data_IF_580433458455
#
_entry.id   IF_580433458455
#
_cell.length_a   1.000
_cell.length_b   1.000
_cell.length_c   1.000
_cell.angle_alpha   90.00
_cell.angle_beta   90.00
_cell.angle_gamma   90.00
#
_symmetry.space_group_name_H-M   'P 1'
#
loop_
_entity.id
_entity.type
_entity.pdbx_description
1 polymer ?
#
# COMPACT_ATOMS: atom_id res chain seq x y z
N UNK A 1 11.18 -1.98 -5.71
CA UNK A 1 9.89 -0.65 -6.09
C UNK A 1 9.91 -0.22 -5.02
N UNK A 2 9.88 1.33 -4.67
CA UNK A 2 9.38 1.96 -4.29
C UNK A 2 7.80 2.83 -3.97
N UNK A 3 7.19 2.15 -2.54
CA UNK A 3 5.86 2.41 -2.48
C UNK A 3 5.61 4.08 -1.92
N UNK A 4 4.62 5.06 -2.89
CA UNK A 4 4.22 6.32 -2.21
C UNK A 4 2.61 6.20 -2.39
N UNK A 5 2.26 6.85 -1.02
CA UNK A 5 0.86 6.78 -1.42
C UNK A 5 -0.04 7.68 -1.65
N UNK A 6 -1.26 7.16 -2.41
CA UNK A 6 -1.59 8.14 -3.69
C UNK A 6 -2.47 9.29 -2.96
N UNK A 7 -1.92 9.06 -1.47
CA UNK A 7 -2.47 11.08 -0.48
C UNK A 7 -1.49 11.93 -1.04
N UNK A 8 0.03 11.52 -1.04
CA UNK A 8 1.16 12.37 -1.42
C UNK A 8 0.78 13.35 -3.00
N UNK A 9 0.17 12.63 -3.78
CA UNK A 9 -0.23 13.30 -4.90
C UNK A 9 -0.82 14.47 -4.65
N UNK A 10 -1.41 14.43 -3.38
CA UNK A 10 -2.50 15.46 -3.24
C UNK A 10 -1.96 16.77 -3.11
N UNK A 11 -0.19 16.84 -2.47
CA UNK A 11 0.27 17.72 -2.10
C UNK A 11 1.57 18.07 -2.77
N UNK A 12 0.80 19.48 -3.11
CA UNK A 12 1.38 20.33 -4.38
C UNK A 12 2.67 20.74 -3.80
N UNK A 13 3.37 20.51 -2.68
CA UNK A 13 4.91 20.96 -2.47
C UNK A 13 5.67 19.91 -2.08
N UNK A 14 4.95 18.22 -2.37
CA UNK A 14 6.23 17.10 -2.37
C UNK A 14 5.85 16.87 -3.69
N UNK A 15 7.07 16.90 -4.85
CA UNK A 15 6.53 16.48 -5.92
C UNK A 15 7.46 15.10 -6.07
N UNK A 16 6.18 14.08 -6.26
CA UNK A 16 6.70 12.93 -6.26
C UNK A 16 7.23 11.94 -7.16
N UNK A 17 8.62 11.75 -7.29
CA UNK A 17 9.54 11.23 -8.65
C UNK A 17 8.66 10.40 -9.52
N UNK A 18 9.02 10.20 -10.78
CA UNK A 18 8.60 9.80 -11.77
C UNK A 18 8.84 7.97 -11.94
N UNK A 19 9.89 7.66 -11.19
CA UNK A 19 9.97 6.15 -10.71
C UNK A 19 9.89 6.02 -9.67
N UNK A 20 8.46 5.85 -9.13
CA UNK A 20 7.69 5.44 -8.03
C UNK A 20 6.38 4.56 -8.44
N UNK A 21 5.82 3.83 -7.66
CA UNK A 21 4.59 2.94 -7.59
C UNK A 21 3.88 3.18 -6.85
N UNK A 22 2.64 3.87 -6.90
CA UNK A 22 1.98 4.40 -6.44
C UNK A 22 1.46 3.52 -5.44
N UNK A 23 0.84 3.09 -4.02
CA UNK A 23 -0.14 2.55 -2.80
C UNK A 23 -1.61 3.34 -3.02
N UNK A 24 -2.46 2.77 -3.80
CA UNK A 24 -3.59 2.67 -3.06
C UNK A 24 -4.30 1.74 -2.20
N UNK A 25 -4.70 2.43 -1.14
CA UNK A 25 -5.39 1.45 -0.05
C UNK A 25 -7.05 1.67 -0.08
N UNK A 26 -7.17 0.30 -0.28
CA UNK A 26 -8.64 -0.10 -0.99
C UNK A 26 -9.62 0.50 0.49
N UNK A 27 -9.14 0.43 1.62
CA UNK A 27 -9.94 0.41 2.88
C UNK A 27 -10.17 1.80 2.75
N UNK A 28 -9.85 2.97 1.98
CA UNK A 28 -9.88 4.40 2.36
C UNK A 28 -10.90 4.46 1.10
N UNK A 29 -11.01 3.83 0.80
CA UNK A 29 -12.13 3.64 -0.61
C UNK A 29 -13.24 3.53 -0.71
N UNK A 30 -14.39 4.91 -0.67
CA UNK A 30 -15.55 4.34 -0.15
C UNK A 30 -16.48 3.54 -1.40
N UNK A 31 -16.24 3.99 -2.55
CA UNK A 31 -17.40 3.23 -3.71
C UNK A 31 -16.77 2.75 -5.00
N UNK A 32 -17.00 2.19 -5.86
CA UNK A 32 -15.94 1.60 -7.26
C UNK A 32 -16.03 2.95 -8.05
N UNK A 33 -17.16 3.79 -8.05
CA UNK A 33 -16.62 4.98 -9.26
C UNK A 33 -15.32 6.32 -8.32
N UNK A 34 -15.61 6.02 -7.10
CA UNK A 34 -13.93 6.58 -6.51
C UNK A 34 -12.54 6.02 -6.46
N UNK A 35 -12.95 4.27 -6.55
CA UNK A 35 -11.86 3.86 -7.30
C UNK A 35 -11.32 4.02 -8.52
N UNK A 36 -11.87 3.97 -9.32
CA UNK A 36 -11.90 4.24 -11.10
C UNK A 36 -11.74 5.70 -11.05
N UNK A 37 -11.83 6.60 -10.37
CA UNK A 37 -11.32 8.31 -10.57
C UNK A 37 -10.45 8.28 -10.32
N UNK A 38 -9.62 7.53 -9.11
CA UNK A 38 -8.26 7.47 -8.54
C UNK A 38 -7.26 6.77 -9.31
N UNK A 39 -7.70 5.77 -10.24
CA UNK A 39 -7.34 4.49 -10.68
C UNK A 39 -7.10 5.69 -12.49
N UNK A 40 -8.08 6.35 -12.65
CA UNK A 40 -7.62 7.47 -13.98
C UNK A 40 -7.02 8.75 -14.10
N UNK A 41 -6.86 8.96 -12.60
CA UNK A 41 -5.93 9.96 -12.62
C UNK A 41 -4.69 10.01 -11.99
N UNK A 42 -4.63 8.69 -11.88
CA UNK A 42 -2.87 8.43 -11.72
C UNK A 42 -1.70 7.85 -12.83
N UNK A 43 -1.49 8.83 -12.83
CA UNK A 43 -0.35 8.58 -14.02
C UNK A 43 0.97 7.91 -14.07
N UNK A 44 0.86 7.14 -12.93
CA UNK A 44 2.08 6.11 -12.03
C UNK A 44 1.36 4.63 -12.40
N UNK A 45 2.20 4.11 -12.20
CA UNK A 45 2.18 2.04 -11.91
C UNK A 45 1.60 2.18 -10.98
N UNK A 46 0.52 1.28 -10.67
CA UNK A 46 -0.46 1.15 -9.28
C UNK A 46 -0.06 -0.06 -8.82
N UNK A 47 0.20 0.26 -7.07
CA UNK A 47 -0.01 -1.09 -6.74
C UNK A 47 -1.66 -0.88 -5.27
N UNK A 48 -2.14 -1.70 -5.98
CA UNK A 48 -3.84 -1.78 -4.97
C UNK A 48 -3.53 -2.31 -4.02
N UNK A 49 -3.68 -2.12 -2.49
CA UNK A 49 -3.88 -2.70 -1.34
C UNK A 49 -5.80 -2.69 -1.29
N UNK A 50 -5.44 -4.46 -1.18
CA UNK A 50 -6.82 -4.96 -0.79
C UNK A 50 -6.28 -5.41 0.95
N UNK A 51 -7.47 -4.81 1.69
CA UNK A 51 -7.48 -5.49 2.85
C UNK A 51 -8.67 -6.30 3.39
N UNK A 52 -8.14 -7.23 3.12
CA UNK A 52 -8.86 -8.34 2.99
C UNK A 52 -9.21 -9.35 4.95
N UNK A 53 -10.38 -9.45 4.64
CA UNK A 53 -10.66 -9.79 6.07
C UNK A 53 -10.26 -8.22 7.59
N UNK A 54 -10.36 -7.19 7.20
CA UNK A 54 -9.94 -6.61 7.68
C UNK A 54 -10.97 -5.92 8.85
N UNK A 55 -10.84 -5.73 10.45
CA UNK A 55 -11.60 -5.94 11.11
C UNK A 55 -11.38 -3.85 11.78
N UNK A 56 -10.57 -3.55 11.61
CA UNK A 56 -10.20 -1.89 12.33
C UNK A 56 -10.56 -1.18 11.44
N UNK A 57 -11.12 0.16 11.47
CA UNK A 57 -11.04 1.26 10.73
C UNK A 57 -10.14 1.83 9.99
N UNK A 58 -9.89 2.09 8.70
CA UNK A 58 -11.57 2.14 8.09
C UNK A 58 -11.84 0.59 7.37
N UNK A 59 -13.47 0.50 7.35
CA UNK A 59 -13.57 -0.97 7.19
C UNK A 59 -14.00 -0.43 5.53
N UNK A 60 -13.15 -1.96 4.81
CA UNK A 60 -13.37 -2.23 3.49
C UNK A 60 -15.04 -1.99 2.83
N UNK A 61 -15.26 -0.74 1.92
CA UNK A 61 -16.87 -1.07 1.28
C UNK A 61 -17.01 -1.55 -0.02
N UNK A 62 -15.89 -1.69 -0.59
CA UNK A 62 -15.48 -2.40 -1.82
C UNK A 62 -15.50 -3.88 -1.86
N UNK A 63 -16.42 -4.76 -2.55
CA UNK A 63 -15.90 -6.10 -1.79
C UNK A 63 -14.95 -6.43 -3.45
N UNK A 64 -13.98 -7.43 -2.55
CA UNK A 64 -13.22 -7.79 -3.69
C UNK A 64 -13.19 -8.36 -5.39
N UNK A 65 -14.43 -8.65 -5.65
CA UNK A 65 -15.05 -8.85 -6.48
C UNK A 65 -14.95 -7.73 -7.77
N UNK A 66 -15.39 -6.44 -6.89
CA UNK A 66 -15.53 -4.83 -7.51
C UNK A 66 -14.00 -4.62 -7.68
N UNK A 67 -13.54 -4.80 -6.62
CA UNK A 67 -11.82 -4.50 -7.27
C UNK A 67 -11.22 -5.21 -7.87
N UNK A 68 -11.23 -6.59 -7.90
CA UNK A 68 -10.69 -7.17 -9.50
C UNK A 68 -11.49 -6.61 -10.96
N UNK A 69 -12.63 -6.26 -10.94
CA UNK A 69 -13.55 -6.17 -12.13
C UNK A 69 -12.97 -4.58 -12.30
N UNK A 70 -12.62 -3.68 -11.37
CA UNK A 70 -11.56 -2.69 -11.86
C UNK A 70 -10.30 -2.78 -12.07
N UNK A 71 -9.88 -3.48 -11.46
CA UNK A 71 -7.93 -3.89 -12.11
C UNK A 71 -7.81 -4.23 -13.48
N UNK A 72 -9.01 -5.56 -13.65
CA UNK A 72 -9.20 -5.40 -15.79
C UNK A 72 -8.99 -4.32 -16.38
N UNK A 73 -9.46 -3.35 -15.84
CA UNK A 73 -10.05 -2.43 -16.78
C UNK A 73 -8.94 -1.16 -17.00
N UNK A 74 -7.58 -1.02 -16.22
CA UNK A 74 -6.71 -0.25 -15.71
C UNK A 74 -5.18 -0.85 -16.12
N UNK A 75 -4.73 -1.03 -17.24
CA UNK A 75 -3.66 -1.99 -17.27
C UNK A 75 -2.26 -1.23 -16.49
N UNK A 76 -2.19 -0.08 -16.14
CA UNK A 76 -0.85 0.77 -15.29
C UNK A 76 -1.43 0.00 -14.20
N UNK A 77 -2.43 -0.31 -13.73
CA UNK A 77 -2.28 -1.33 -12.15
C UNK A 77 -1.32 -2.35 -12.24
N UNK A 78 -0.38 -2.55 -11.48
CA UNK A 78 0.79 -3.66 -11.92
C UNK A 78 0.92 -4.49 -10.12
N UNK A 79 0.50 -3.99 -8.96
CA UNK A 79 0.45 -4.83 -8.33
C UNK A 79 -1.01 -4.57 -7.32
N UNK A 80 -0.96 -6.22 -7.11
CA UNK A 80 -2.05 -6.56 -6.28
C UNK A 80 -1.79 -6.92 -4.90
N UNK A 81 -2.82 -6.52 -3.65
CA UNK A 81 -1.66 -6.95 -2.32
C UNK A 81 -2.75 -7.28 -1.55
N UNK A 82 -3.21 -8.46 -0.64
CA UNK A 82 -4.02 -8.99 -0.29
C UNK A 82 -3.56 -9.03 1.16
N UNK A 83 -4.43 -8.61 2.26
CA UNK A 83 -3.90 -8.88 3.95
C UNK A 83 -4.28 -10.35 4.25
N UNK A 84 -4.10 -10.78 5.64
CA UNK A 84 -4.34 -11.99 6.20
C UNK A 84 -4.09 -13.26 4.91
N UNK A 85 -3.09 -13.60 4.52
CA UNK A 85 -2.62 -13.85 4.05
C UNK A 85 -1.90 -15.21 4.90
N UNK A 86 -2.58 -16.66 5.03
CA UNK A 86 -2.01 -17.53 6.13
C UNK A 86 -2.16 -18.84 5.45
N UNK A 87 -2.64 -19.02 4.01
CA UNK A 87 -2.85 -19.69 2.99
C UNK A 87 -2.61 -19.82 1.45
N UNK A 88 -1.80 -20.75 0.79
CA UNK A 88 -1.36 -20.73 -0.72
C UNK A 88 -2.84 -20.69 -1.30
N UNK A 89 -3.98 -21.39 -1.14
CA UNK A 89 -4.77 -21.60 -1.87
C UNK A 89 -6.09 -20.35 -1.64
N UNK A 90 -5.94 -19.34 -0.86
CA UNK A 90 -6.30 -18.07 -0.77
C UNK A 90 -5.64 -17.61 -1.48
N UNK A 91 -4.41 -17.47 -2.02
CA UNK A 91 -3.59 -16.85 -2.67
C UNK A 91 -4.04 -17.17 -3.83
N UNK A 92 -3.90 -18.24 -4.90
CA UNK A 92 -4.10 -18.56 -5.66
C UNK A 92 -5.38 -18.68 -6.57
N UNK A 93 -6.67 -18.57 -5.36
CA UNK A 93 -8.04 -18.26 -5.95
C UNK A 93 -7.74 -16.53 -6.16
N UNK A 94 -7.58 -15.98 -5.78
CA UNK A 94 -7.07 -14.28 -6.34
C UNK A 94 -5.82 -14.24 -7.49
N UNK A 95 -4.92 -14.94 -7.61
CA UNK A 95 -4.03 -14.97 -8.79
C UNK A 95 -4.91 -15.65 -9.79
N UNK A 96 -5.38 -16.62 -9.83
CA UNK A 96 -6.35 -17.14 -10.73
C UNK A 96 -7.74 -15.88 -11.50
N UNK A 97 -7.63 -15.01 -10.96
CA UNK A 97 -8.73 -13.73 -10.99
C UNK A 97 -8.54 -12.94 -11.75
N UNK A 98 -6.80 -12.24 -11.61
CA UNK A 98 -6.32 -11.34 -11.52
C UNK A 98 -5.49 -11.39 -13.49
N UNK A 99 -5.63 -10.08 -13.74
CA UNK A 99 -4.45 -10.09 -15.35
C UNK A 99 -3.22 -10.74 -15.34
N UNK A 100 -2.85 -11.13 -16.28
CA UNK A 100 -1.82 -11.76 -16.08
C UNK A 100 -0.35 -10.66 -16.06
N UNK A 101 -0.79 -9.35 -16.36
CA UNK A 101 0.06 -8.20 -15.92
C UNK A 101 0.27 -8.14 -14.48
N UNK A 102 -0.64 -8.89 -13.86
CA UNK A 102 -0.88 -7.80 -12.16
C UNK A 102 0.08 -8.71 -11.49
N UNK A 103 1.34 -8.65 -10.69
CA UNK A 103 1.60 -9.58 -10.16
C UNK A 103 1.02 -9.22 -8.30
N UNK A 104 0.76 -10.57 -8.07
CA UNK A 104 0.27 -10.69 -6.16
C UNK A 104 1.42 -10.49 -5.56
N UNK A 105 0.78 -9.46 -4.66
CA UNK A 105 1.55 -9.35 -2.99
C UNK A 105 1.18 -9.64 -1.97
N UNK A 106 1.00 -11.42 -1.45
CA UNK A 106 0.74 -11.59 -0.22
C UNK A 106 1.04 -10.33 0.84
N UNK A 107 0.52 -9.76 1.75
CA UNK A 107 1.37 -9.76 2.86
C UNK A 107 1.26 -10.36 4.39
N UNK A 108 2.53 -10.29 4.51
CA UNK A 108 2.72 -11.22 6.27
C UNK A 108 2.74 -10.26 7.39
N UNK A 109 1.35 -10.87 7.98
CA UNK A 109 1.19 -10.51 9.22
C UNK A 109 0.72 -10.45 10.50
N UNK A 110 1.15 -12.03 10.38
CA UNK A 110 0.79 -12.99 11.39
C UNK A 110 1.74 -14.18 11.45
N UNK A 111 2.32 -14.64 12.90
CA UNK A 111 2.74 -15.51 12.72
C UNK A 111 2.78 -16.55 12.16
N UNK A 112 1.30 -16.87 11.78
CA UNK A 112 1.26 -18.35 10.78
C UNK A 112 1.95 -18.14 9.13
N UNK A 113 1.59 -16.80 8.86
CA UNK A 113 2.12 -16.38 7.61
C UNK A 113 3.72 -16.32 7.40
N UNK A 114 4.54 -15.65 8.64
CA UNK A 114 6.01 -16.03 8.84
C UNK A 114 6.51 -18.13 8.77
N UNK A 115 5.61 -18.63 9.41
CA UNK A 115 6.11 -20.05 9.41
C UNK A 115 5.46 -20.43 8.79
N UNK A 116 4.58 -20.32 7.31
CA UNK A 116 4.29 -20.52 6.11
C UNK A 116 5.25 -19.99 4.90
N UNK A 117 5.79 -19.28 5.32
CA UNK A 117 6.17 -17.87 3.92
C UNK A 117 7.00 -18.82 2.56
N UNK A 118 7.54 -20.09 3.24
CA UNK A 118 8.37 -20.93 2.43
C UNK A 118 7.45 -21.77 1.37
N UNK A 119 5.99 -21.80 1.56
CA UNK A 119 4.96 -22.73 1.57
C UNK A 119 4.45 -21.65 0.60
N UNK A 120 4.12 -20.42 0.87
CA UNK A 120 3.33 -19.37 0.59
C UNK A 120 4.42 -19.43 -0.95
N UNK A 121 5.83 -18.93 -0.78
CA UNK A 121 6.56 -18.54 -2.08
C UNK A 121 6.66 -19.55 -2.88
N UNK A 122 6.89 -20.64 -2.70
CA UNK A 122 7.32 -21.81 -3.50
C UNK A 122 6.18 -22.41 -4.30
N UNK A 123 4.65 -22.48 -3.56
CA UNK A 123 3.46 -22.79 -4.39
C UNK A 123 2.86 -21.63 -5.25
N UNK A 124 3.13 -20.12 -4.89
CA UNK A 124 2.39 -19.43 -5.84
C UNK A 124 3.64 -18.32 -6.57
N UNK A 125 4.83 -18.62 -6.79
CA UNK A 125 5.71 -17.94 -7.62
C UNK A 125 5.90 -16.03 -7.10
N UNK A 126 5.39 -15.94 -6.00
CA UNK A 126 5.44 -14.41 -5.74
C UNK A 126 6.76 -14.08 -5.93
N UNK A 127 6.96 -12.52 -6.53
CA UNK A 127 7.93 -12.10 -6.51
C UNK A 127 8.54 -10.66 -5.50
N UNK A 128 7.25 -10.63 -4.87
CA UNK A 128 7.27 -9.49 -3.83
C UNK A 128 6.49 -10.77 -2.64
N UNK A 129 6.57 -10.27 -1.21
CA UNK A 129 6.14 -9.96 -0.28
C UNK A 129 6.04 -8.44 0.71
N UNK A 130 4.67 -8.16 1.21
CA UNK A 130 4.78 -7.29 2.07
C UNK A 130 4.96 -7.46 3.63
N UNK A 131 5.55 -6.71 4.08
CA UNK A 131 5.90 -7.47 5.46
C UNK A 131 4.55 -6.17 6.27
N UNK A 132 3.77 -6.44 6.91
CA UNK A 132 2.98 -5.38 7.81
C UNK A 132 3.78 -5.98 9.29
N UNK A 133 4.51 -4.65 9.75
CA UNK A 133 4.94 -5.04 11.49
C UNK A 133 4.43 -4.72 11.98
N UNK A 134 3.15 -4.08 11.72
CA UNK A 134 2.13 -3.34 13.03
C UNK A 134 1.01 -4.40 13.60
N UNK A 135 0.77 -5.11 12.33
CA UNK A 135 -0.44 -6.06 12.61
C UNK A 135 0.41 -7.57 12.85
N UNK A 136 1.77 -7.41 12.59
CA UNK A 136 2.41 -8.96 12.83
C UNK A 136 2.53 -9.01 14.30
N UNK A 137 3.50 -7.60 15.26
CA UNK A 137 3.48 -7.18 16.31
C UNK A 137 2.26 -7.17 17.23
N UNK A 138 0.94 -7.03 16.90
CA UNK A 138 -0.40 -7.11 18.03
C UNK A 138 -1.03 -8.50 17.28
N UNK A 139 -0.42 -9.31 16.20
CA UNK A 139 -1.23 -10.98 16.33
C UNK A 139 -0.24 -11.66 17.27
N UNK A 140 0.61 -11.42 17.83
CA UNK A 140 1.69 -11.85 18.45
C UNK A 140 1.38 -11.48 20.61
N UNK A 141 0.92 -10.53 19.71
CA UNK A 141 0.42 -9.94 21.63
C UNK A 141 1.46 -8.89 22.01
N UNK A 142 2.22 -8.11 21.34
CA UNK A 142 3.14 -7.20 21.77
C UNK A 142 4.52 -8.07 22.45
N UNK A 143 4.74 -8.75 21.94
CA UNK A 143 6.39 -9.43 22.73
C UNK A 143 7.27 -9.03 21.71
N UNK A 144 7.64 -8.16 22.24
CA UNK A 144 8.93 -7.70 21.62
C UNK A 144 9.89 -8.47 20.90
N UNK A 145 10.62 -9.43 21.93
CA UNK A 145 12.14 -10.45 21.30
C UNK A 145 11.29 -11.30 20.35
N UNK A 146 10.22 -11.99 20.40
CA UNK A 146 9.80 -13.22 19.78
C UNK A 146 9.06 -11.96 18.27
N UNK A 147 8.25 -10.66 18.46
CA UNK A 147 8.38 -9.83 17.29
C UNK A 147 9.92 -9.68 16.10
N UNK A 148 10.82 -9.43 17.02
CA UNK A 148 12.33 -9.41 16.46
C UNK A 148 12.74 -10.42 15.54
N UNK A 149 12.51 -11.53 16.37
CA UNK A 149 13.10 -12.88 15.91
C UNK A 149 12.22 -12.78 14.83
N UNK A 150 10.79 -13.12 14.61
CA UNK A 150 9.91 -13.03 13.23
C UNK A 150 10.13 -12.10 12.13
N UNK A 151 10.49 -10.92 12.72
CA UNK A 151 10.80 -10.18 11.28
C UNK A 151 12.45 -10.39 10.66
N UNK A 152 12.95 -10.89 11.52
CA UNK A 152 14.56 -11.32 11.26
C UNK A 152 14.43 -13.27 10.22
N UNK A 153 13.35 -13.70 10.99
CA UNK A 153 13.09 -15.11 10.27
C UNK A 153 12.34 -14.43 8.56
N UNK A 154 11.77 -13.93 8.66
CA UNK A 154 10.56 -13.26 7.28
C UNK A 154 12.29 -12.63 6.37
N UNK A 155 13.11 -11.61 6.75
CA UNK A 155 13.64 -11.41 6.19
C UNK A 155 15.09 -12.58 5.25
N UNK A 156 15.50 -13.20 6.52
CA UNK A 156 16.56 -14.29 6.54
C UNK A 156 15.66 -15.19 5.28
N UNK A 157 14.55 -15.92 5.31
CA UNK A 157 13.37 -16.94 4.34
C UNK A 157 13.40 -15.92 2.78
N UNK A 158 13.16 -14.71 3.54
CA UNK A 158 12.79 -14.16 1.55
C UNK A 158 13.93 -13.97 1.38
N UNK A 159 15.07 -13.48 1.61
CA UNK A 159 16.39 -13.88 0.89
C UNK A 159 17.19 -15.33 0.61
N UNK A 160 17.11 -16.26 1.04
CA UNK A 160 16.95 -17.91 0.75
C UNK A 160 16.16 -17.84 -0.46
N UNK A 161 14.95 -17.43 -0.49
CA UNK A 161 14.01 -17.36 -1.27
C UNK A 161 13.94 -17.05 -2.95
N UNK A 162 14.86 -16.14 -3.13
CA UNK A 162 15.25 -14.61 -3.70
C UNK A 162 13.97 -14.05 -4.18
N UNK A 163 12.77 -13.63 -2.89
CA UNK A 163 12.16 -12.92 -3.06
C UNK A 163 11.77 -11.38 -2.10
N UNK A 164 11.63 -10.65 -2.92
CA UNK A 164 12.17 -9.25 -1.96
C UNK A 164 10.79 -8.86 -1.19
N UNK A 165 11.00 -8.46 -0.25
CA UNK A 165 10.69 -7.78 0.99
C UNK A 165 10.35 -6.44 1.10
N UNK A 166 8.98 -5.48 0.95
CA UNK A 166 8.43 -4.41 0.71
C UNK A 166 8.17 -4.40 2.33
N UNK A 167 9.00 -3.44 3.00
CA UNK A 167 8.62 -2.36 4.11
C UNK A 167 8.32 -1.48 4.25
N UNK A 168 7.71 -0.54 5.14
CA UNK A 168 7.46 1.01 5.82
C UNK A 168 8.87 0.74 6.62
N UNK A 169 9.49 1.98 5.98
CA UNK A 169 11.09 2.04 6.29
C UNK A 169 10.56 3.98 6.91
N UNK A 170 9.48 4.50 6.53
CA UNK A 170 9.30 5.97 7.20
C UNK A 170 8.07 6.32 6.59
N UNK A 171 7.64 7.61 7.24
CA UNK A 171 6.21 7.84 7.15
C UNK A 171 6.42 9.45 6.78
N UNK A 172 5.92 10.00 5.94
CA UNK A 172 5.72 11.63 5.23
C UNK A 172 4.51 12.25 6.47
N UNK A 173 5.26 13.54 7.40
CA UNK A 173 4.16 14.17 7.94
C UNK A 173 3.61 15.71 7.60
N UNK A 174 2.54 16.05 6.49
CA UNK A 174 2.29 17.58 6.49
C UNK A 174 1.39 17.75 7.21
N UNK A 175 1.33 19.22 7.38
CA UNK A 175 -0.03 20.29 7.51
C UNK A 175 -1.10 19.58 7.00
N UNK A 176 -1.94 19.62 8.05
CA UNK A 176 -3.64 18.95 7.49
C UNK A 176 -4.15 19.94 6.84
N UNK A 177 -4.13 21.52 6.77
CA UNK A 177 -4.72 22.71 6.24
C UNK A 177 -3.95 23.25 5.77
N UNK A 178 -3.72 23.95 3.93
CA UNK A 178 -3.11 24.03 3.64
C UNK A 178 -3.34 25.27 2.90
N UNK A 179 -4.82 25.93 2.87
CA UNK A 179 -5.79 27.13 2.22
C UNK A 179 -5.57 28.40 2.52
N UNK A 180 -4.52 28.28 3.83
CA UNK A 180 -4.76 29.95 4.51
C UNK A 180 -2.93 30.76 4.12
N UNK A 181 -2.12 30.04 4.47
CA UNK A 181 -0.63 30.43 4.39
C UNK A 181 -0.36 30.93 3.25
N UNK A 182 -0.76 30.77 1.95
CA UNK A 182 0.00 30.93 0.54
C UNK A 182 -0.73 32.55 0.11
N UNK A 183 -2.29 32.61 0.88
CA UNK A 183 -2.95 33.66 0.41
C UNK A 183 -2.38 35.09 1.10
N UNK A 184 -2.00 34.85 2.98
CA UNK A 184 -1.87 35.74 3.67
C UNK A 184 -0.14 36.33 3.56
N UNK A 185 0.58 35.48 2.93
CA UNK A 185 1.77 35.74 2.63
C UNK A 185 1.88 36.29 1.42
N UNK A 186 1.23 36.17 -0.04
CA UNK A 186 0.26 37.33 -1.11
C UNK A 186 -0.40 38.67 -0.75
N UNK A 187 -1.21 38.83 0.29
CA UNK A 187 -1.58 39.55 0.63
C UNK A 187 -0.69 40.82 1.64
N UNK A 188 0.18 40.31 2.36
CA UNK A 188 1.42 41.06 3.26
C UNK A 188 2.63 41.46 2.36
N UNK A 189 2.42 40.93 1.34
CA UNK A 189 3.87 41.25 0.36
C UNK A 189 3.59 42.13 -0.29
N UNK A 190 2.47 42.41 -1.06
CA UNK A 190 1.66 43.18 -1.38
C UNK A 190 1.23 44.43 -0.77
N UNK A 191 0.91 44.62 0.11
CA UNK A 191 1.00 45.62 1.62
C UNK A 191 1.98 46.68 1.82
N UNK A 192 3.16 45.89 2.30
CA UNK A 192 4.81 46.33 2.26
C UNK A 192 5.07 46.91 0.87
N UNK A 193 4.47 47.04 0.05
CA UNK A 193 5.03 47.13 -1.92
C UNK A 193 4.46 48.30 -1.51
N UNK A 194 3.23 48.72 -1.35
CA UNK A 194 2.37 50.01 -1.49
C UNK A 194 2.49 50.84 -0.33
N UNK A 195 3.47 50.50 0.94
CA UNK A 195 3.64 50.71 1.84
C UNK A 195 4.91 52.34 1.87
N UNK A 196 5.64 51.72 0.73
CA UNK A 196 7.40 51.89 0.66
C UNK A 196 7.04 53.14 -0.61
N UNK A 197 6.11 53.05 -1.59
CA UNK A 197 5.95 53.84 -3.16
C UNK A 197 5.28 55.16 -2.32
#
# INVERSE_FOLDING_TARGET
>A
MILVSNHALERKYFPVPQDVVIRVNVAWVRTVPMLEKILTETEYDIFLDYPQGRTKPPVPTIALEDTLRSVHRFPHVKYFAVSNVEDPEAIHVIQRRLPTHVMMVPKIETQKGVDQLEYIVKDTGVRYIMLDKEDLYFNIGGESELYGELVKRVRNKAKELSVEVLELHGVIFGPAYIEEKISSAKVEASKELVATS
#
